data_IF_906772288395
#
_entry.id   IF_906772288395
#
_cell.length_a   1.000
_cell.length_b   1.000
_cell.length_c   1.000
_cell.angle_alpha   90.00
_cell.angle_beta   90.00
_cell.angle_gamma   90.00
#
_symmetry.space_group_name_H-M   'P 1'
#
loop_
_entity.id
_entity.type
_entity.pdbx_description
1 polymer ?
#
# COMPACT_ATOMS: atom_id res chain seq x y z
N UNK A 1 -18.62 -1.26 -37.08
CA UNK A 1 -17.62 -0.92 -36.31
C UNK A 1 -18.13 -1.58 -34.72
N UNK A 2 -17.26 -2.08 -33.99
CA UNK A 2 -17.59 -2.53 -32.75
C UNK A 2 -16.93 -1.03 -32.11
N UNK A 3 -18.00 -0.81 -30.92
CA UNK A 3 -17.07 0.16 -29.98
C UNK A 3 -16.62 -0.10 -28.71
N UNK A 4 -15.33 0.44 -28.43
CA UNK A 4 -14.68 0.23 -27.37
C UNK A 4 -15.11 0.07 -26.04
N UNK A 5 -15.88 0.73 -25.77
CA UNK A 5 -17.19 0.89 -24.48
C UNK A 5 -17.73 -0.22 -24.80
N UNK A 6 -17.83 -1.12 -25.84
CA UNK A 6 -18.65 -2.18 -25.17
C UNK A 6 -17.79 -3.66 -26.04
N UNK A 7 -16.93 -3.55 -26.16
CA UNK A 7 -15.46 -4.77 -26.29
C UNK A 7 -14.65 -4.17 -27.20
N UNK A 8 -14.09 -3.79 -26.04
CA UNK A 8 -12.51 -3.00 -26.06
C UNK A 8 -11.37 -4.30 -26.66
N UNK A 9 -11.54 -5.27 -26.33
CA UNK A 9 -10.84 -6.22 -27.10
C UNK A 9 -11.25 -6.82 -28.56
N UNK A 10 -12.56 -6.90 -29.14
CA UNK A 10 -13.19 -6.95 -30.04
C UNK A 10 -12.78 -6.15 -31.20
N UNK A 11 -12.88 -4.59 -30.68
CA UNK A 11 -12.46 -3.44 -31.41
C UNK A 11 -11.25 -3.40 -31.33
N UNK A 12 -9.73 -3.51 -30.61
CA UNK A 12 -9.14 -3.55 -30.46
C UNK A 12 -8.52 -4.67 -31.31
N UNK A 13 -8.74 -5.69 -31.66
CA UNK A 13 -8.57 -6.86 -32.60
C UNK A 13 -9.31 -6.12 -34.36
N UNK A 14 -10.67 -5.83 -34.63
CA UNK A 14 -10.80 -4.81 -35.81
C UNK A 14 -10.00 -3.45 -35.78
N UNK A 15 -9.53 -3.08 -35.55
CA UNK A 15 -8.16 -1.78 -35.43
C UNK A 15 -7.02 -2.12 -35.64
N UNK A 16 -6.68 -2.77 -35.46
CA UNK A 16 -5.15 -4.00 -35.34
C UNK A 16 -5.06 -4.64 -37.00
N UNK A 17 -6.40 -5.38 -37.52
CA UNK A 17 -6.45 -5.80 -38.62
C UNK A 17 -6.81 -4.64 -39.84
N UNK A 18 -7.45 -2.88 -39.19
CA UNK A 18 -7.67 -2.55 -40.64
C UNK A 18 -6.03 -1.97 -40.67
N UNK A 19 -5.45 -1.64 -39.66
CA UNK A 19 -3.96 -0.75 -39.70
C UNK A 19 -2.78 -2.02 -40.34
N UNK A 20 -3.20 -2.91 -40.31
CA UNK A 20 -2.52 -4.21 -40.70
C UNK A 20 -2.21 -4.39 -42.61
N UNK A 21 -3.75 -4.21 -42.86
CA UNK A 21 -4.64 -4.25 -44.05
C UNK A 21 -4.25 -2.75 -44.87
N UNK A 22 -3.60 -1.61 -43.61
CA UNK A 22 -3.33 -0.56 -45.22
C UNK A 22 -4.47 0.55 -44.93
N UNK A 23 -5.54 0.21 -44.53
CA UNK A 23 -7.10 0.42 -44.47
C UNK A 23 -7.18 2.16 -43.68
N UNK A 24 -6.11 2.73 -43.82
CA UNK A 24 -6.24 4.07 -42.44
C UNK A 24 -7.26 4.93 -42.81
N UNK A 25 -7.70 4.74 -43.79
CA UNK A 25 -9.04 5.88 -43.55
C UNK A 25 -10.42 5.40 -43.24
N UNK A 26 -10.12 3.87 -42.71
CA UNK A 26 -11.40 3.22 -41.37
C UNK A 26 -10.99 3.31 -40.16
N UNK A 27 -9.74 3.54 -40.22
CA UNK A 27 -9.72 3.37 -38.76
C UNK A 27 -9.88 4.65 -38.17
N UNK A 28 -10.29 4.07 -36.49
CA UNK A 28 -10.55 4.86 -35.68
C UNK A 28 -9.38 5.84 -34.89
N UNK A 29 -8.87 6.75 -35.19
CA UNK A 29 -7.62 7.33 -34.95
C UNK A 29 -7.97 8.15 -33.87
N UNK A 30 -8.95 8.76 -33.11
CA UNK A 30 -9.25 9.31 -31.76
C UNK A 30 -9.17 8.19 -30.86
N UNK A 31 -10.07 7.64 -30.48
CA UNK A 31 -10.00 6.06 -29.59
C UNK A 31 -8.87 5.46 -29.62
N UNK A 32 -8.01 4.93 -30.91
CA UNK A 32 -6.71 4.52 -31.13
C UNK A 32 -6.00 5.32 -30.07
N UNK A 33 -5.77 6.07 -29.98
CA UNK A 33 -4.97 7.69 -29.20
C UNK A 33 -5.38 7.18 -27.96
N UNK A 34 -6.77 7.73 -27.93
CA UNK A 34 -6.71 7.68 -26.01
C UNK A 34 -6.38 5.74 -25.57
N UNK A 35 -6.43 5.10 -26.50
CA UNK A 35 -6.17 3.51 -25.76
C UNK A 35 -4.42 3.60 -25.49
N UNK A 36 -3.73 3.92 -26.64
CA UNK A 36 -2.35 4.14 -26.19
C UNK A 36 -1.73 4.78 -25.36
N UNK A 37 -2.47 6.01 -24.98
CA UNK A 37 -2.07 7.05 -23.82
C UNK A 37 -2.62 5.90 -22.33
N UNK A 38 -3.60 5.14 -22.53
CA UNK A 38 -4.40 4.51 -21.60
C UNK A 38 -3.53 3.17 -20.52
N UNK A 39 -2.21 2.86 -21.97
CA UNK A 39 -1.36 1.85 -21.83
C UNK A 39 -0.66 2.20 -21.21
N UNK A 40 0.18 3.49 -21.55
CA UNK A 40 1.09 4.37 -20.75
C UNK A 40 0.48 4.39 -19.18
N UNK A 41 -0.70 5.09 -19.47
CA UNK A 41 -1.09 5.52 -17.78
C UNK A 41 -1.86 3.96 -17.17
N UNK A 42 -1.69 3.04 -17.48
CA UNK A 42 -2.25 1.88 -16.80
C UNK A 42 -0.70 1.18 -16.49
N UNK A 43 0.27 1.22 -16.92
CA UNK A 43 1.50 0.52 -15.98
C UNK A 43 2.12 1.50 -15.10
N UNK A 44 1.53 3.43 -15.12
CA UNK A 44 2.17 4.24 -14.15
C UNK A 44 1.47 3.66 -12.98
N UNK A 45 -0.60 3.09 -13.10
CA UNK A 45 -1.15 2.87 -12.27
C UNK A 45 -0.45 1.38 -11.44
N UNK A 46 -0.07 0.73 -12.38
CA UNK A 46 0.13 -0.77 -11.65
C UNK A 46 1.62 -0.54 -10.75
N UNK A 47 1.99 0.27 -11.26
CA UNK A 47 3.62 0.49 -10.38
C UNK A 47 3.24 1.70 -9.03
N UNK A 48 2.37 1.78 -9.21
CA UNK A 48 1.77 2.94 -7.99
C UNK A 48 1.04 1.85 -7.08
N UNK A 49 -0.10 0.90 -7.52
CA UNK A 49 -0.52 -0.10 -6.91
C UNK A 49 0.57 -1.08 -6.06
N UNK A 50 1.34 -1.44 -7.33
CA UNK A 50 2.58 -2.82 -6.19
C UNK A 50 3.41 -1.93 -4.93
N UNK A 51 3.56 -0.60 -5.49
CA UNK A 51 4.81 0.00 -4.36
C UNK A 51 3.87 -0.12 -3.12
N UNK A 52 2.73 0.68 -3.54
CA UNK A 52 1.85 0.93 -2.23
C UNK A 52 1.50 0.03 -1.22
N UNK A 53 1.17 -1.66 -2.13
CA UNK A 53 1.12 -2.68 -1.47
C UNK A 53 2.60 -3.29 -0.69
N UNK A 54 3.67 -3.05 -1.56
CA UNK A 54 5.03 -3.16 -0.65
C UNK A 54 5.19 -2.75 0.67
N UNK A 55 4.65 -1.35 0.36
CA UNK A 55 4.97 -0.48 1.78
C UNK A 55 4.14 -0.65 2.31
N UNK A 56 2.58 -1.14 2.61
CA UNK A 56 2.08 -1.78 3.45
C UNK A 56 2.72 -2.72 4.07
N UNK A 57 3.08 -3.89 3.58
CA UNK A 57 3.73 -5.13 4.14
C UNK A 57 4.85 -4.64 4.90
N UNK A 58 5.45 -3.50 4.27
CA UNK A 58 7.07 -3.09 5.09
C UNK A 58 6.51 -2.95 6.39
N UNK A 59 5.09 -1.83 6.46
CA UNK A 59 4.34 -1.19 7.73
C UNK A 59 4.16 -2.03 8.59
N UNK A 60 3.22 -3.33 7.79
CA UNK A 60 3.16 -4.67 8.72
C UNK A 60 4.53 -5.26 9.88
N UNK A 61 5.39 -5.51 8.50
CA UNK A 61 6.64 -6.13 9.11
C UNK A 61 7.13 -5.33 10.25
N UNK A 62 6.89 -3.85 10.56
CA UNK A 62 7.47 -3.12 11.37
C UNK A 62 6.54 -2.90 12.62
N UNK A 63 5.57 -2.81 12.26
CA UNK A 63 4.73 -2.69 13.65
C UNK A 63 3.93 -3.98 14.01
N UNK A 64 3.79 -4.82 13.25
CA UNK A 64 3.13 -6.53 13.89
C UNK A 64 4.47 -7.49 14.34
N UNK A 65 5.08 -7.25 14.91
CA UNK A 65 6.26 -8.43 15.08
C UNK A 65 5.91 -9.53 15.09
N UNK A 66 4.56 -9.75 16.20
CA UNK A 66 4.19 -11.22 16.49
C UNK A 66 3.38 -11.95 15.69
N UNK A 67 3.33 -10.94 13.97
CA UNK A 67 2.23 -11.36 13.44
C UNK A 67 3.46 -11.55 11.67
N UNK A 68 5.06 -11.39 12.36
CA UNK A 68 5.61 -11.93 10.92
C UNK A 68 5.24 -13.36 10.77
N UNK A 69 5.09 -13.65 9.58
CA UNK A 69 4.82 -15.54 9.53
C UNK A 69 6.27 -15.50 8.01
N UNK A 70 6.30 -16.41 7.29
CA UNK A 70 7.17 -17.03 6.17
C UNK A 70 6.08 -16.61 5.01
N UNK A 71 5.13 -16.39 4.93
CA UNK A 71 4.02 -15.70 3.87
C UNK A 71 4.24 -14.09 4.03
N UNK A 72 4.35 -13.41 4.86
CA UNK A 72 4.33 -12.23 5.05
C UNK A 72 5.34 -11.94 4.52
N UNK A 73 6.93 -12.48 5.00
CA UNK A 73 8.34 -12.30 3.78
C UNK A 73 8.14 -12.51 2.91
N UNK A 74 7.54 -13.78 1.93
CA UNK A 74 7.17 -14.46 0.98
C UNK A 74 6.57 -12.69 -0.19
N UNK A 75 5.12 -12.88 0.22
CA UNK A 75 4.48 -11.37 -0.18
C UNK A 75 5.37 -10.46 -0.09
N UNK A 76 6.42 -9.61 0.94
CA UNK A 76 7.36 -8.90 0.78
C UNK A 76 8.02 -9.26 -0.52
N UNK A 77 8.99 -10.18 -0.71
CA UNK A 77 9.98 -10.79 -1.81
C UNK A 77 9.29 -10.58 -3.31
N UNK A 78 7.98 -10.94 -2.90
CA UNK A 78 7.44 -10.90 -4.97
C UNK A 78 7.20 -9.90 -5.08
N UNK A 79 6.58 -9.08 -4.63
CA UNK A 79 6.17 -7.37 -4.52
C UNK A 79 7.70 -7.16 -5.26
N UNK A 80 8.45 -7.18 -4.40
CA UNK A 80 9.57 -6.36 -5.02
C UNK A 80 10.49 -6.99 -6.02
N UNK A 81 10.34 -8.35 -6.45
CA UNK A 81 11.14 -9.04 -7.78
C UNK A 81 9.52 -8.36 -9.15
N UNK A 82 8.71 -8.14 -8.78
CA UNK A 82 7.45 -7.80 -9.66
C UNK A 82 7.81 -6.32 -10.47
N UNK A 83 8.18 -5.43 -8.84
CA UNK A 83 8.58 -4.10 -9.26
C UNK A 83 9.49 -3.95 -10.18
N UNK A 84 10.90 -4.67 -9.37
CA UNK A 84 11.89 -4.80 -10.42
C UNK A 84 12.23 -5.37 -11.59
N UNK A 85 11.25 -6.11 -11.70
CA UNK A 85 10.51 -7.17 -13.17
C UNK A 85 9.98 -5.70 -14.02
N UNK A 86 9.25 -5.04 -13.57
CA UNK A 86 8.45 -4.49 -14.28
C UNK A 86 9.40 -2.90 -14.87
N UNK A 87 10.48 -2.47 -13.70
CA UNK A 87 11.44 -1.25 -13.41
C UNK A 87 11.88 -1.73 -14.95
N UNK A 88 12.66 -3.30 -14.97
CA UNK A 88 13.44 -3.53 -15.98
C UNK A 88 12.99 -3.74 -17.72
N UNK A 89 11.19 -3.75 -17.45
CA UNK A 89 10.75 -4.09 -18.63
C UNK A 89 9.82 -2.84 -19.43
N UNK A 90 9.76 -1.57 -18.52
CA UNK A 90 9.48 -0.17 -18.46
C UNK A 90 10.26 0.81 -18.37
N UNK A 91 11.80 1.15 -18.77
CA UNK A 91 12.47 1.55 -18.02
C UNK A 91 11.93 2.98 -17.99
N UNK A 92 10.99 3.25 -19.00
CA UNK A 92 10.25 5.12 -18.57
C UNK A 92 9.67 5.09 -17.55
N UNK A 93 9.34 3.98 -16.31
CA UNK A 93 9.25 4.49 -15.22
C UNK A 93 10.05 4.60 -13.83
N UNK A 94 11.44 4.96 -14.54
CA UNK A 94 12.28 4.93 -12.81
C UNK A 94 12.04 6.96 -12.81
N UNK A 95 12.21 7.54 -13.64
CA UNK A 95 12.12 8.41 -13.67
C UNK A 95 10.72 8.96 -11.66
N UNK A 96 9.37 8.38 -12.24
CA UNK A 96 8.77 8.11 -11.10
C UNK A 96 9.41 7.75 -9.61
N UNK A 97 10.53 7.18 -9.66
CA UNK A 97 11.10 6.38 -8.31
C UNK A 97 11.79 7.81 -7.77
N UNK A 98 11.88 9.23 -8.57
CA UNK A 98 12.68 10.17 -8.20
C UNK A 98 11.28 11.13 -7.41
N UNK A 99 9.97 11.31 -8.19
CA UNK A 99 8.91 11.75 -7.95
C UNK A 99 8.65 12.10 -6.93
N UNK A 100 8.93 13.17 -5.81
CA UNK A 100 8.06 13.64 -4.83
C UNK A 100 6.76 13.81 -4.71
N UNK A 101 5.83 13.91 -5.55
CA UNK A 101 4.47 13.87 -5.63
C UNK A 101 3.74 12.56 -5.93
N UNK A 102 4.57 11.55 -6.82
CA UNK A 102 3.84 10.44 -6.79
C UNK A 102 4.70 9.42 -5.17
N UNK A 103 5.90 10.20 -4.82
CA UNK A 103 6.12 9.28 -3.20
C UNK A 103 5.42 9.36 -2.55
N UNK A 104 4.66 10.64 -2.24
CA UNK A 104 4.01 11.05 -1.20
C UNK A 104 2.47 10.45 -1.22
N UNK A 105 1.76 10.24 -2.78
CA UNK A 105 0.55 9.43 -3.32
C UNK A 105 0.62 8.29 -2.58
N UNK A 106 1.80 7.18 -3.12
CA UNK A 106 2.03 5.76 -2.41
C UNK A 106 2.22 5.77 -1.35
N UNK A 107 2.44 6.60 -0.39
CA UNK A 107 2.91 6.86 0.73
C UNK A 107 1.84 6.63 1.25
N UNK A 108 0.85 8.07 1.33
CA UNK A 108 -0.65 8.16 1.86
C UNK A 108 -1.39 7.11 1.53
N UNK A 109 -1.89 6.22 0.55
CA UNK A 109 -1.90 5.09 0.04
C UNK A 109 -1.71 4.04 0.96
N UNK A 110 -0.62 3.93 1.39
CA UNK A 110 -0.43 2.84 1.82
C UNK A 110 -0.65 2.78 3.41
N UNK A 111 -0.02 3.70 4.26
CA UNK A 111 -0.50 4.45 5.07
C UNK A 111 -2.17 4.40 5.64
N UNK A 112 -2.50 4.68 4.86
CA UNK A 112 -4.57 4.43 4.57
C UNK A 112 -5.06 2.91 4.75
N UNK A 113 -4.53 2.24 4.00
CA UNK A 113 -4.36 0.88 3.86
C UNK A 113 -4.22 0.38 4.85
N UNK A 114 -2.42 0.57 5.17
CA UNK A 114 -2.23 -0.17 6.74
C UNK A 114 -2.78 -0.14 7.95
N UNK A 115 -3.09 1.22 8.07
CA UNK A 115 -4.46 1.37 9.26
C UNK A 115 -5.57 0.50 9.28
N UNK A 116 -5.98 0.74 8.18
CA UNK A 116 -7.31 -0.90 7.93
C UNK A 116 -7.05 -2.39 8.13
N UNK A 117 -5.93 -2.01 7.69
CA UNK A 117 -5.51 -3.95 7.72
C UNK A 117 -4.58 -3.93 9.54
N UNK A 118 -4.06 -3.34 10.04
CA UNK A 118 -3.47 -3.41 11.12
C UNK A 118 -4.76 -3.12 12.38
N UNK A 119 -5.49 -2.35 12.36
CA UNK A 119 -5.96 -1.67 13.59
C UNK A 119 -5.72 -0.47 14.25
N UNK A 120 -4.12 -0.25 13.58
CA UNK A 120 -3.72 0.62 14.21
C UNK A 120 -4.37 2.05 13.74
N UNK A 121 -3.96 3.04 14.27
CA UNK A 121 -4.56 4.35 13.89
C UNK A 121 -3.27 5.10 12.68
N UNK A 122 -4.13 5.79 11.88
CA UNK A 122 -3.08 6.32 10.57
C UNK A 122 -2.39 7.22 10.95
N UNK A 123 -2.76 7.98 12.31
CA UNK A 123 -1.62 9.14 13.05
C UNK A 123 -0.45 8.11 14.17
N UNK A 124 -0.55 7.10 13.88
CA UNK A 124 0.91 6.34 14.41
C UNK A 124 1.99 6.27 13.90
N UNK A 125 1.51 6.24 12.03
CA UNK A 125 2.17 5.81 11.17
C UNK A 125 3.04 7.01 10.55
N UNK A 126 4.32 7.39 10.59
CA UNK A 126 5.00 8.70 10.18
C UNK A 126 4.26 9.77 8.88
N UNK A 127 4.16 10.94 8.84
CA UNK A 127 3.62 11.64 7.87
C UNK A 127 4.12 11.35 7.01
N UNK A 128 5.88 11.50 7.23
CA UNK A 128 6.61 11.16 5.52
C UNK A 128 7.42 9.27 5.95
N UNK A 129 7.19 9.11 4.68
CA UNK A 129 8.01 7.43 4.23
C UNK A 129 9.07 7.44 5.37
N UNK A 130 10.04 7.03 6.01
CA UNK A 130 11.30 7.02 6.36
C UNK A 130 12.04 6.10 6.26
N UNK A 131 11.41 5.63 4.85
CA UNK A 131 12.43 4.83 4.09
C UNK A 131 12.97 5.08 2.53
N UNK A 132 14.02 4.92 2.31
CA UNK A 132 14.47 5.81 1.05
C UNK A 132 13.48 4.89 -0.21
N UNK A 133 13.65 5.43 -1.43
CA UNK A 133 13.08 4.19 -2.51
C UNK A 133 13.94 2.86 -2.27
N UNK A 134 15.50 3.14 -2.43
CA UNK A 134 16.12 1.90 -2.56
C UNK A 134 16.08 0.89 -1.52
N UNK A 135 16.12 1.53 -0.10
CA UNK A 135 15.66 0.61 0.80
C UNK A 135 14.25 -0.09 1.17
N UNK A 136 13.52 0.40 0.16
CA UNK A 136 11.78 -0.39 -0.07
C UNK A 136 11.88 -1.36 -1.26
N UNK A 137 12.92 -1.48 -2.16
CA UNK A 137 12.98 -2.24 -3.37
C UNK A 137 14.48 -3.14 -2.83
N UNK A 138 15.33 -2.94 -2.02
CA UNK A 138 16.67 -3.89 -1.35
C UNK A 138 15.55 -4.86 -0.93
N UNK A 139 16.26 -6.40 -1.40
CA UNK A 139 15.85 -7.61 -0.90
C UNK A 139 16.10 -8.04 0.57
N UNK A 140 17.62 -6.80 0.78
CA UNK A 140 18.01 -7.31 2.28
C UNK A 140 17.65 -6.24 3.36
N UNK A 141 16.76 -5.35 3.06
CA UNK A 141 16.42 -4.10 3.81
C UNK A 141 14.90 -4.91 4.49
N UNK A 142 14.65 -4.82 5.99
CA UNK A 142 13.88 -5.33 6.30
C UNK A 142 13.73 -3.78 8.00
N UNK A 143 12.86 -3.31 7.84
CA UNK A 143 12.33 -2.07 8.71
C UNK A 143 12.74 -2.17 10.57
N UNK A 144 12.99 -3.90 10.68
CA UNK A 144 13.45 -3.91 12.20
C UNK A 144 15.06 -3.89 12.62
N UNK A 145 15.99 -3.75 11.71
CA UNK A 145 17.43 -3.86 12.06
C UNK A 145 17.80 -2.45 12.25
N UNK A 146 17.08 -1.47 12.65
CA UNK A 146 17.30 0.02 13.49
C UNK A 146 17.07 0.04 14.83
N UNK A 147 15.89 -0.99 15.30
CA UNK A 147 15.29 -1.12 16.80
C UNK A 147 16.69 -1.31 17.37
N UNK A 148 17.20 -0.58 17.85
CA UNK A 148 18.00 -0.24 19.37
C UNK A 148 17.73 1.25 19.66
N UNK A 149 16.63 1.92 18.81
CA UNK A 149 16.63 3.55 19.18
C UNK A 149 15.27 3.12 19.89
N UNK A 150 15.14 3.38 21.48
CA UNK A 150 14.00 3.60 21.98
C UNK A 150 13.02 4.85 21.53
N UNK A 151 11.65 5.10 21.51
CA UNK A 151 11.00 5.84 21.34
C UNK A 151 11.46 7.13 22.36
N UNK A 152 11.99 8.18 21.81
CA UNK A 152 12.50 9.32 22.76
C UNK A 152 11.14 10.02 22.39
N UNK A 153 10.42 10.19 23.68
CA UNK A 153 9.02 10.84 24.40
C UNK A 153 9.42 12.22 24.28
N UNK A 154 8.69 13.54 23.63
CA UNK A 154 8.97 15.02 24.32
C UNK A 154 8.45 14.66 25.65
N UNK A 155 9.35 15.17 26.43
CA UNK A 155 9.52 15.05 27.84
C UNK A 155 7.84 15.48 28.41
N UNK A 156 7.17 14.69 29.24
CA UNK A 156 6.30 14.95 30.29
C UNK A 156 7.06 14.73 31.61
N UNK A 157 6.81 15.61 32.49
CA UNK A 157 7.48 15.93 33.90
C UNK A 157 7.45 15.19 34.67
N UNK A 158 8.76 14.45 35.49
CA UNK A 158 8.75 13.79 35.98
C UNK A 158 7.22 12.82 37.80
N UNK A 159 7.00 12.10 37.71
CA UNK A 159 6.42 11.45 38.79
C UNK A 159 6.86 9.93 38.68
N UNK A 160 7.51 9.12 39.68
CA UNK A 160 7.93 7.91 39.72
C UNK A 160 6.33 6.94 40.10
N UNK A 161 5.87 6.46 39.73
CA UNK A 161 5.09 4.74 40.13
C UNK A 161 4.88 4.58 39.26
N UNK A 162 4.19 2.87 38.83
CA UNK A 162 3.35 2.39 38.64
C UNK A 162 3.29 1.66 37.02
N UNK A 163 3.10 0.45 36.78
CA UNK A 163 3.65 -0.68 36.10
C UNK A 163 3.76 -0.96 34.82
N UNK A 164 4.68 -1.87 34.34
CA UNK A 164 4.71 -2.38 32.71
C UNK A 164 2.73 -3.11 32.33
N UNK A 165 2.28 -2.62 31.92
CA UNK A 165 1.03 -3.28 30.88
C UNK A 165 0.66 -1.94 30.42
N UNK A 166 0.49 -1.39 29.57
CA UNK A 166 0.03 -0.37 29.08
C UNK A 166 -0.67 -0.60 27.49
N UNK A 167 -0.73 -1.85 26.75
CA UNK A 167 -1.93 -2.78 25.94
C UNK A 167 -3.09 -2.68 25.96
N UNK A 168 -3.70 -2.42 27.45
CA UNK A 168 -4.67 -2.45 27.62
C UNK A 168 -5.87 -1.46 27.28
N UNK A 169 -5.82 -0.48 27.03
CA UNK A 169 -6.14 0.62 26.98
C UNK A 169 -7.14 1.30 25.54
N UNK A 170 -7.46 -0.12 24.95
CA UNK A 170 -8.80 0.46 23.60
C UNK A 170 -9.35 -1.02 23.87
N UNK A 171 -10.20 -0.63 24.31
CA UNK A 171 -11.99 -0.97 24.43
C UNK A 171 -12.49 -0.52 24.54
N UNK A 172 -13.87 0.05 23.88
CA UNK A 172 -14.73 0.45 23.54
C UNK A 172 -15.93 0.72 25.26
N UNK A 173 -16.16 1.85 25.71
CA UNK A 173 -16.80 1.69 26.47
C UNK A 173 -19.00 1.13 26.48
N UNK A 174 -19.28 0.40 27.09
CA UNK A 174 -20.18 -0.09 27.07
C UNK A 174 -20.86 -0.60 28.57
N UNK A 175 -21.33 0.02 29.18
CA UNK A 175 -22.61 -0.32 30.17
C UNK A 175 -22.22 -1.24 31.53
N UNK A 176 -22.16 -0.65 32.78
CA UNK A 176 -22.55 -0.54 34.45
C UNK A 176 -22.60 -2.11 34.57
N UNK A 177 -22.26 -2.19 35.40
CA UNK A 177 -22.14 -3.39 36.36
C UNK A 177 -23.22 -2.81 37.84
N UNK A 178 -23.85 -3.31 38.56
CA UNK A 178 -24.47 -3.27 39.65
C UNK A 178 -25.25 -4.70 39.98
N UNK A 179 -24.60 -5.13 41.32
CA UNK A 179 -24.98 -5.77 42.19
C UNK A 179 -25.20 -5.37 43.58
N UNK A 180 -25.55 -6.11 44.88
CA UNK A 180 -27.03 -7.22 44.54
C UNK A 180 -28.57 -6.49 45.86
N UNK A 181 -29.08 -6.85 46.34
CA UNK A 181 -29.65 -7.37 47.34
C UNK A 181 -30.81 -8.76 47.50
N UNK A 182 -30.31 -9.19 48.74
CA UNK A 182 -30.41 -10.48 49.12
C UNK A 182 -31.96 -10.21 49.85
N UNK A 183 -33.26 -11.10 49.89
CA UNK A 183 -33.65 -11.55 50.60
C UNK A 183 -34.61 -13.53 50.71
N UNK A 184 -34.03 -13.92 51.18
CA UNK A 184 -34.74 -15.29 51.86
C UNK A 184 -36.13 -15.39 51.07
N UNK A 185 -36.50 -16.91 51.21
CA UNK A 185 -37.79 -17.26 51.29
C UNK A 185 -38.75 -17.70 51.69
N UNK A 186 -39.75 -18.34 51.13
CA UNK A 186 -40.44 -19.12 51.88
C UNK A 186 -41.61 -20.38 49.91
#
# INVERSE_FOLDING_TARGET
MTSPDQDVIAWAREQAALLRAGRFEEIDVEHIADEIEDVARGEVRDMTHRMATLTVWLLRWQYQPDLRSPSLHSMIRVQRERLKAQLRGTPSLHPSLADDEWIKDVWADARQQASRETSIGFAFFPERCPWAMEQRLDSMFWPDQGRRAQPEHPGIGTSPAAPLNWWHYCAPAGHSNRPPEHRRGT
#
